data_IF_880181895129
#
_entry.id   IF_880181895129
#
_cell.length_a   1.000
_cell.length_b   1.000
_cell.length_c   1.000
_cell.angle_alpha   90.00
_cell.angle_beta   90.00
_cell.angle_gamma   90.00
#
_symmetry.space_group_name_H-M   'P 1'
#
loop_
_entity.id
_entity.type
_entity.pdbx_description
1 polymer ?
#
# COMPACT_ATOMS: atom_id res chain seq x y z
N UNK A 1 12.72 -11.35 -26.95
CA UNK A 1 12.94 -12.13 -25.35
C UNK A 1 11.66 -12.89 -25.36
N UNK A 2 11.03 -13.84 -25.37
CA UNK A 2 10.10 -14.69 -25.41
C UNK A 2 9.14 -13.92 -24.16
N UNK A 3 7.78 -13.87 -23.71
CA UNK A 3 7.49 -13.86 -22.64
C UNK A 3 7.02 -15.29 -21.81
N UNK A 4 6.80 -16.04 -22.58
CA UNK A 4 7.07 -17.30 -22.10
C UNK A 4 7.74 -18.29 -21.22
N UNK A 5 8.64 -17.47 -20.99
CA UNK A 5 9.96 -18.34 -20.00
C UNK A 5 9.70 -17.45 -18.42
N UNK A 6 8.57 -17.08 -17.89
CA UNK A 6 8.79 -16.59 -17.01
C UNK A 6 8.56 -17.75 -15.80
N UNK A 7 9.05 -17.48 -14.72
CA UNK A 7 9.17 -18.96 -13.88
C UNK A 7 7.63 -18.79 -13.26
N UNK A 8 7.42 -19.91 -12.83
CA UNK A 8 5.74 -19.94 -13.08
C UNK A 8 5.48 -19.34 -11.18
N UNK A 9 6.45 -19.57 -10.15
CA UNK A 9 6.21 -19.00 -8.98
C UNK A 9 6.26 -17.29 -8.75
N UNK A 10 6.86 -16.72 -9.60
CA UNK A 10 7.00 -15.45 -9.66
C UNK A 10 5.50 -14.95 -10.21
N UNK A 11 4.81 -15.43 -11.35
CA UNK A 11 3.57 -14.78 -11.86
C UNK A 11 3.04 -15.39 -10.60
N UNK A 12 3.02 -15.94 -10.33
CA UNK A 12 1.65 -16.59 -9.04
C UNK A 12 1.45 -15.48 -7.99
N UNK A 13 3.02 -15.34 -7.61
CA UNK A 13 3.10 -14.60 -6.02
C UNK A 13 2.47 -13.00 -6.69
N UNK A 14 2.71 -12.30 -7.85
CA UNK A 14 2.32 -11.17 -8.43
C UNK A 14 0.77 -11.24 -8.56
N UNK A 15 0.12 -12.25 -9.09
CA UNK A 15 -1.35 -12.63 -9.12
C UNK A 15 -2.22 -12.26 -7.64
N UNK A 16 -1.74 -12.82 -6.60
CA UNK A 16 -1.33 -13.06 -5.27
C UNK A 16 -1.72 -11.27 -4.93
N UNK A 17 -0.55 -10.88 -5.12
CA UNK A 17 -0.63 -9.52 -4.41
C UNK A 17 -1.41 -8.68 -5.00
N UNK A 18 -1.86 -8.87 -6.20
CA UNK A 18 -2.48 -7.82 -7.07
C UNK A 18 -4.35 -8.07 -6.12
N UNK A 19 -4.62 -9.09 -6.43
CA UNK A 19 -5.64 -9.58 -5.52
C UNK A 19 -5.64 -8.96 -3.88
N UNK A 20 -4.72 -9.37 -3.85
CA UNK A 20 -4.84 -8.37 -2.15
C UNK A 20 -4.77 -7.28 -1.99
N UNK A 21 -3.95 -6.19 -3.23
CA UNK A 21 -3.90 -4.55 -3.67
C UNK A 21 -5.49 -4.12 -3.84
N UNK A 22 -6.04 -4.63 -4.61
CA UNK A 22 -7.72 -4.64 -4.81
C UNK A 22 -8.30 -4.82 -4.11
N UNK A 23 -8.83 -5.54 -3.20
CA UNK A 23 -9.21 -5.87 -2.00
C UNK A 23 -9.56 -4.87 -1.00
N UNK A 24 -7.91 -4.12 -0.53
CA UNK A 24 -8.65 -3.28 0.17
C UNK A 24 -8.33 -2.31 -0.57
N UNK A 25 -8.08 -1.91 -1.44
CA UNK A 25 -8.44 -0.72 -2.47
C UNK A 25 -10.06 -0.76 -2.24
N UNK A 26 -10.90 -1.81 -2.16
CA UNK A 26 -12.70 -2.15 -2.42
C UNK A 26 -13.02 -1.50 -1.12
N UNK A 27 -12.08 -2.07 -0.17
CA UNK A 27 -12.28 -2.34 1.33
C UNK A 27 -12.44 -0.82 1.70
N UNK A 28 -11.59 0.38 1.42
CA UNK A 28 -11.26 1.69 1.59
C UNK A 28 -12.84 2.47 0.82
N UNK A 29 -13.04 2.21 -0.19
CA UNK A 29 -14.58 3.02 -0.77
C UNK A 29 -15.41 2.01 -0.33
N UNK A 30 -15.59 0.92 0.85
CA UNK A 30 -16.64 0.62 1.33
C UNK A 30 -16.77 0.91 2.69
N UNK A 31 -15.70 1.65 3.48
CA UNK A 31 -15.50 1.89 4.49
C UNK A 31 -16.51 3.52 4.55
N UNK A 32 -15.49 4.16 3.20
CA UNK A 32 -16.48 5.58 2.81
C UNK A 32 -17.96 5.68 2.50
N UNK A 33 -18.38 4.64 1.75
CA UNK A 33 -19.85 4.60 1.42
C UNK A 33 -20.65 4.41 2.66
N UNK A 34 -19.70 3.20 4.11
CA UNK A 34 -20.76 3.38 4.90
C UNK A 34 -20.88 4.56 5.89
N UNK A 35 -19.82 5.46 6.12
CA UNK A 35 -19.56 6.57 6.41
C UNK A 35 -20.85 7.75 5.70
N UNK A 36 -21.19 7.50 4.63
CA UNK A 36 -22.00 8.27 4.03
C UNK A 36 -23.41 7.51 4.28
N UNK A 37 -23.43 6.31 4.58
CA UNK A 37 -24.78 6.08 4.79
C UNK A 37 -25.31 5.98 5.94
N UNK A 38 -24.51 5.82 6.98
CA UNK A 38 -24.64 5.75 8.60
C UNK A 38 -24.46 7.18 9.98
N UNK A 39 -23.66 8.25 9.05
CA UNK A 39 -23.75 9.35 9.58
C UNK A 39 -24.97 10.24 9.71
N UNK A 40 -25.65 9.86 11.07
CA UNK A 40 -26.88 10.83 11.53
C UNK A 40 -26.34 12.32 11.80
N UNK A 41 -26.40 13.37 11.55
CA UNK A 41 -26.51 14.92 11.77
C UNK A 41 -27.03 14.93 13.03
N UNK A 42 -27.39 14.68 13.84
CA UNK A 42 -28.09 15.36 15.23
C UNK A 42 -26.85 15.16 16.59
N UNK A 43 -26.16 15.69 16.55
CA UNK A 43 -25.19 15.78 17.45
C UNK A 43 -24.13 16.65 17.78
N UNK A 44 -23.60 17.43 19.40
CA UNK A 44 -22.89 18.61 19.20
C UNK A 44 -21.33 17.78 18.94
N UNK A 45 -20.79 18.72 17.90
CA UNK A 45 -19.83 18.75 16.93
C UNK A 45 -18.61 18.50 17.71
N UNK A 46 -17.29 17.32 17.29
CA UNK A 46 -15.96 17.28 17.62
C UNK A 46 -15.55 19.37 17.97
N UNK A 47 -14.60 19.28 19.27
CA UNK A 47 -14.10 20.55 19.29
C UNK A 47 -12.73 20.42 18.21
N UNK A 48 -12.51 21.44 17.32
CA UNK A 48 -11.59 21.78 16.18
C UNK A 48 -10.14 21.00 16.71
N UNK A 49 -9.70 21.38 17.68
CA UNK A 49 -8.30 20.81 18.25
C UNK A 49 -8.22 19.38 17.88
N UNK A 50 -9.26 18.52 17.95
CA UNK A 50 -9.47 17.04 18.08
C UNK A 50 -9.51 17.19 16.32
N UNK A 51 -10.05 17.56 15.24
CA UNK A 51 -10.20 17.46 13.98
C UNK A 51 -8.69 17.71 13.86
N UNK A 52 -8.04 18.87 14.17
CA UNK A 52 -6.91 18.65 13.76
C UNK A 52 -5.71 18.40 14.23
N UNK A 53 -5.93 17.42 15.22
CA UNK A 53 -4.98 16.19 15.93
C UNK A 53 -4.96 15.23 14.86
N UNK A 54 -6.31 14.73 14.50
CA UNK A 54 -6.51 13.32 13.44
C UNK A 54 -6.20 13.81 12.05
N UNK A 55 -6.35 15.40 11.60
CA UNK A 55 -5.45 15.43 10.01
C UNK A 55 -4.12 15.64 10.49
N UNK A 56 -3.48 15.94 11.26
CA UNK A 56 -2.36 15.73 11.63
C UNK A 56 -1.66 14.44 11.41
N UNK A 57 -2.04 13.68 12.31
CA UNK A 57 -1.88 12.33 12.71
C UNK A 57 -1.80 11.14 11.58
N UNK A 58 -2.87 11.66 10.44
CA UNK A 58 -3.68 10.96 9.08
C UNK A 58 -2.29 11.47 8.11
N UNK A 59 -2.01 12.70 8.02
CA UNK A 59 -0.79 13.04 7.08
C UNK A 59 0.35 12.53 7.65
N UNK A 60 1.03 11.97 8.72
CA UNK A 60 2.08 12.14 9.63
C UNK A 60 2.41 10.20 8.59
N UNK A 61 0.91 9.56 8.84
CA UNK A 61 0.60 8.04 8.77
C UNK A 61 1.19 8.21 7.58
N UNK A 62 0.61 9.00 6.22
CA UNK A 62 0.91 8.97 5.02
C UNK A 62 1.86 8.91 4.28
N UNK A 63 2.75 10.19 4.92
CA UNK A 63 4.00 10.36 4.45
C UNK A 63 5.28 9.13 5.59
N UNK A 64 4.94 8.56 6.39
CA UNK A 64 5.91 7.45 6.96
C UNK A 64 5.64 6.11 6.02
N UNK A 65 4.23 6.23 5.21
CA UNK A 65 3.52 4.50 4.41
C UNK A 65 4.51 5.34 2.99
N UNK A 66 4.64 6.76 2.81
CA UNK A 66 5.55 6.68 1.63
C UNK A 66 6.83 6.89 1.91
N UNK A 67 7.99 6.92 2.95
CA UNK A 67 8.74 6.53 3.30
C UNK A 67 9.20 5.44 3.51
N UNK A 68 8.31 4.72 4.13
CA UNK A 68 8.83 2.74 4.40
C UNK A 68 8.67 2.09 2.92
N UNK A 69 7.86 2.55 2.41
CA UNK A 69 7.48 2.26 0.47
C UNK A 69 9.33 2.19 -0.36
N UNK A 70 9.36 4.07 -0.10
CA UNK A 70 10.31 4.13 -0.88
C UNK A 70 11.95 3.83 -0.28
N UNK A 71 12.07 3.43 0.98
CA UNK A 71 13.84 2.96 1.62
C UNK A 71 13.31 1.66 1.32
N UNK A 72 12.19 0.69 1.16
CA UNK A 72 12.16 -0.34 0.93
C UNK A 72 12.41 -1.33 -0.56
N UNK A 73 11.73 -0.38 -1.10
CA UNK A 73 12.46 -0.73 -2.72
C UNK A 73 13.54 -0.29 -2.97
N UNK A 74 14.07 1.21 -2.64
CA UNK A 74 15.26 1.62 -2.51
C UNK A 74 16.78 0.57 -2.22
N UNK A 75 16.74 -0.35 -1.30
CA UNK A 75 17.60 -1.17 -0.36
C UNK A 75 18.61 -1.79 -1.29
N UNK A 76 19.56 -0.83 -2.32
CA UNK A 76 20.57 -1.17 -2.66
C UNK A 76 21.42 -2.59 -2.36
N UNK A 77 20.91 -2.87 -1.01
CA UNK A 77 21.38 -4.12 -0.50
C UNK A 77 20.63 -5.35 -1.21
N UNK A 78 19.38 -5.37 -1.23
CA UNK A 78 18.75 -6.39 -2.15
C UNK A 78 19.50 -6.40 -3.63
N UNK A 79 19.58 -5.57 -4.41
CA UNK A 79 19.84 -5.53 -6.01
C UNK A 79 21.58 -5.97 -5.26
N UNK A 80 22.29 -5.48 -4.69
CA UNK A 80 23.77 -5.85 -4.90
C UNK A 80 23.94 -7.70 -4.32
N UNK A 81 22.83 -8.05 -3.48
CA UNK A 81 22.70 -10.04 -3.49
C UNK A 81 22.55 -10.49 -4.76
N UNK A 82 21.73 -9.83 -5.14
CA UNK A 82 21.68 -10.41 -6.41
C UNK A 82 22.32 -10.82 -8.00
N UNK A 83 23.25 -9.63 -7.78
CA UNK A 83 24.09 -9.56 -8.86
C UNK A 83 25.76 -10.42 -8.77
N UNK A 84 25.77 -11.05 -7.64
CA UNK A 84 26.65 -11.95 -7.31
C UNK A 84 26.51 -13.48 -7.31
N UNK A 85 25.49 -13.84 -7.95
CA UNK A 85 25.07 -15.00 -8.32
C UNK A 85 24.91 -15.76 -10.30
N UNK A 86 25.52 -16.42 -10.04
CA UNK A 86 25.16 -17.21 -11.00
C UNK A 86 24.12 -18.44 -11.39
N UNK A 87 23.69 -19.10 -12.45
CA UNK A 87 23.39 -20.64 -12.58
C UNK A 87 21.72 -21.08 -12.05
N UNK A 88 21.87 -21.97 -11.40
CA UNK A 88 20.59 -22.29 -11.39
C UNK A 88 20.26 -22.24 -9.53
N UNK A 89 21.04 -21.89 -9.20
CA UNK A 89 21.01 -20.83 -7.47
C UNK A 89 20.27 -19.53 -7.61
N UNK A 90 20.14 -18.82 -9.01
CA UNK A 90 19.30 -17.85 -9.39
C UNK A 90 17.62 -18.20 -9.29
N UNK A 91 17.49 -19.30 -9.78
CA UNK A 91 15.63 -19.85 -9.44
C UNK A 91 15.37 -19.78 -8.00
N UNK A 92 16.47 -19.99 -6.99
CA UNK A 92 15.61 -19.95 -5.78
C UNK A 92 16.06 -18.98 -5.10
N UNK A 93 16.85 -18.02 -5.48
CA UNK A 93 17.07 -16.46 -4.98
C UNK A 93 15.83 -16.00 -5.33
N UNK A 94 15.37 -16.21 -6.79
CA UNK A 94 14.36 -15.16 -7.28
C UNK A 94 12.83 -15.58 -6.62
N UNK A 95 12.95 -16.92 -6.24
CA UNK A 95 11.53 -17.08 -5.41
C UNK A 95 11.60 -16.71 -3.75
N UNK A 96 12.90 -16.92 -2.97
CA UNK A 96 13.11 -16.06 -2.06
C UNK A 96 13.21 -14.36 -1.98
N UNK A 97 13.39 -14.09 -3.02
CA UNK A 97 13.08 -12.21 -3.28
C UNK A 97 11.92 -12.03 -3.23
N UNK A 98 10.83 -12.71 -4.45
CA UNK A 98 9.43 -12.55 -4.66
C UNK A 98 8.95 -12.60 -3.60
N UNK A 99 8.78 -13.58 -2.29
CA UNK A 99 8.63 -13.46 -0.75
C UNK A 99 9.02 -12.75 0.12
N UNK A 100 10.32 -12.29 -0.19
CA UNK A 100 10.55 -10.82 0.50
C UNK A 100 10.07 -9.57 0.16
N UNK A 101 9.68 -9.07 -1.68
CA UNK A 101 9.01 -8.26 -1.47
C UNK A 101 7.18 -8.48 -1.13
N UNK A 102 6.84 -9.03 -0.70
CA UNK A 102 5.64 -9.05 0.11
C UNK A 102 5.61 -8.13 1.37
N UNK A 103 6.35 -7.98 1.78
CA UNK A 103 6.60 -7.10 2.83
C UNK A 103 6.58 -5.78 2.76
N UNK A 104 7.24 -5.46 1.79
CA UNK A 104 7.44 -3.57 1.34
C UNK A 104 6.57 -3.49 1.10
N UNK A 105 5.11 -4.29 0.33
CA UNK A 105 4.12 -3.68 -0.09
C UNK A 105 2.93 -4.03 0.84
N UNK A 106 2.56 -5.09 1.90
CA UNK A 106 1.72 -5.10 2.47
C UNK A 106 1.82 -4.25 3.53
N UNK A 107 2.92 -3.61 4.29
CA UNK A 107 3.36 -2.80 5.58
C UNK A 107 2.74 -1.37 5.08
N UNK A 108 3.09 -1.15 3.78
CA UNK A 108 2.87 0.77 3.74
C UNK A 108 1.08 0.66 3.00
N UNK A 109 0.58 -0.46 2.52
CA UNK A 109 -1.05 -0.65 2.31
C UNK A 109 -1.67 -0.66 3.42
N UNK A 110 -1.46 -1.45 4.52
CA UNK A 110 -1.83 -1.33 5.74
C UNK A 110 -2.22 -0.21 6.44
N UNK A 111 -1.19 0.55 6.32
CA UNK A 111 -0.56 1.86 6.84
C UNK A 111 -1.46 2.75 5.84
N UNK A 112 -1.98 2.62 4.99
CA UNK A 112 -2.82 3.66 4.18
C UNK A 112 -4.35 3.33 4.13
N UNK A 113 -4.65 1.93 4.72
CA UNK A 113 -6.15 1.55 5.16
C UNK A 113 -6.16 2.44 6.66
N UNK A 114 -4.79 2.28 7.52
CA UNK A 114 -5.41 2.99 8.87
C UNK A 114 -5.53 4.20 8.73
N UNK A 115 -5.02 5.27 7.62
CA UNK A 115 -5.40 6.88 6.89
C UNK A 115 -6.85 6.86 6.85
N UNK A 116 -7.49 6.30 6.09
CA UNK A 116 -8.88 5.51 5.96
C UNK A 116 -9.57 5.63 7.16
N UNK A 117 -9.06 4.28 7.88
CA UNK A 117 -9.82 4.50 8.92
C UNK A 117 -10.16 5.82 9.96
N UNK A 118 -8.92 6.50 10.32
CA UNK A 118 -9.01 7.29 11.14
C UNK A 118 -9.93 8.61 10.63
N UNK A 119 -10.06 8.39 9.05
CA UNK A 119 -11.51 9.20 8.41
C UNK A 119 -12.68 8.91 8.88
N UNK A 120 -12.85 7.83 8.87
CA UNK A 120 -13.82 7.17 9.16
C UNK A 120 -14.06 7.37 10.64
N UNK A 121 -13.34 7.32 11.62
CA UNK A 121 -13.71 7.14 13.19
C UNK A 121 -13.95 8.89 13.28
N UNK A 122 -13.12 9.67 12.85
CA UNK A 122 -13.37 10.96 12.23
C UNK A 122 -14.88 11.46 12.16
N UNK A 123 -15.28 11.17 11.15
CA UNK A 123 -16.55 11.14 10.50
C UNK A 123 -17.58 10.89 11.44
N UNK A 124 -17.43 9.32 12.50
CA UNK A 124 -18.50 9.29 13.24
C UNK A 124 -18.24 9.89 14.35
N UNK A 125 -17.21 10.68 15.00
CA UNK A 125 -17.04 11.30 16.24
C UNK A 125 -17.43 12.72 16.06
N UNK A 126 -17.68 13.57 14.82
CA UNK A 126 -17.90 14.44 14.25
C UNK A 126 -19.16 14.71 13.61
N UNK A 127 -19.88 12.97 13.54
CA UNK A 127 -21.31 13.40 12.98
C UNK A 127 -21.06 13.95 11.82
N UNK A 128 -19.85 14.42 10.68
CA UNK A 128 -20.20 14.82 9.38
C UNK A 128 -19.08 13.80 8.38
N UNK A 129 -20.40 13.67 7.19
CA UNK A 129 -19.29 12.40 6.47
C UNK A 129 -18.38 13.15 5.80
N UNK A 130 -18.52 14.85 5.53
CA UNK A 130 -17.66 15.41 4.79
C UNK A 130 -15.89 14.59 5.62
N UNK A 131 -16.03 15.05 6.64
CA UNK A 131 -14.48 14.79 7.74
C UNK A 131 -13.87 13.30 7.01
N UNK A 132 -14.27 12.54 6.59
CA UNK A 132 -13.90 11.32 6.15
C UNK A 132 -13.13 11.66 4.90
N UNK A 133 -13.85 12.32 3.79
CA UNK A 133 -13.06 12.59 2.52
C UNK A 133 -11.77 12.87 2.43
N UNK A 134 -10.79 13.93 3.16
CA UNK A 134 -9.87 14.27 2.91
C UNK A 134 -8.53 12.41 3.21
N UNK A 135 -9.59 12.26 4.19
CA UNK A 135 -8.32 10.49 4.57
C UNK A 135 -8.70 9.84 3.39
N UNK A 136 -9.83 9.68 3.02
CA UNK A 136 -9.72 8.71 1.69
C UNK A 136 -9.20 9.25 0.99
N UNK A 137 -9.18 10.39 0.25
CA UNK A 137 -8.49 10.66 -1.02
C UNK A 137 -7.46 10.51 -0.59
N UNK A 138 -6.49 11.21 0.42
CA UNK A 138 -5.13 10.53 0.51
C UNK A 138 -4.54 9.18 0.42
N UNK A 139 -5.56 8.43 1.35
CA UNK A 139 -5.41 7.02 1.59
C UNK A 139 -5.12 6.50 0.09
N UNK A 140 -6.52 6.49 -0.79
CA UNK A 140 -6.60 6.33 -2.10
C UNK A 140 -5.50 6.39 -2.99
N UNK A 141 -5.35 7.38 -2.86
CA UNK A 141 -4.12 8.06 -4.16
C UNK A 141 -2.84 7.49 -3.59
N UNK A 142 -2.26 7.41 -2.04
CA UNK A 142 -1.46 6.62 -1.72
C UNK A 142 -1.21 4.98 -2.15
N UNK A 143 -2.33 4.33 -1.89
CA UNK A 143 -2.55 2.76 -2.31
C UNK A 143 -2.91 2.66 -3.89
N UNK A 144 -2.83 3.63 -4.72
CA UNK A 144 -2.79 3.39 -6.08
C UNK A 144 -1.39 3.93 -6.45
N UNK A 145 -0.91 4.80 -5.85
CA UNK A 145 0.57 5.20 -6.21
C UNK A 145 1.20 3.60 -5.80
N UNK A 146 1.21 2.81 -5.06
CA UNK A 146 1.86 1.70 -4.35
C UNK A 146 1.44 0.24 -5.26
N UNK A 147 0.69 0.54 -5.98
CA UNK A 147 0.32 -0.50 -7.26
C UNK A 147 1.77 -1.54 -7.44
N UNK A 148 1.39 -2.99 -6.88
CA UNK A 148 2.38 -4.02 -7.09
C UNK A 148 3.02 -4.34 -8.48
N UNK A 149 4.27 -4.05 -8.77
CA UNK A 149 4.71 -3.91 -9.73
C UNK A 149 5.73 -4.79 -10.15
N UNK A 150 5.96 -5.81 -9.60
CA UNK A 150 7.03 -6.89 -9.28
C UNK A 150 7.77 -7.18 -10.36
N UNK A 151 6.88 -7.17 -11.84
CA UNK A 151 7.65 -7.76 -12.82
C UNK A 151 8.22 -6.40 -13.38
N UNK A 152 8.22 -5.14 -13.29
CA UNK A 152 9.39 -4.13 -13.79
C UNK A 152 10.54 -4.40 -12.85
N UNK A 153 10.11 -4.77 -11.76
CA UNK A 153 11.28 -4.97 -10.67
C UNK A 153 12.95 -6.01 -11.07
N UNK A 154 12.34 -7.30 -11.60
CA UNK A 154 12.78 -8.22 -11.97
C UNK A 154 13.36 -7.47 -13.35
N UNK A 155 12.84 -7.30 -14.44
CA UNK A 155 13.23 -7.23 -15.55
C UNK A 155 14.38 -5.93 -15.10
N UNK A 156 14.28 -4.58 -14.66
CA UNK A 156 15.31 -3.72 -14.16
C UNK A 156 16.27 -4.41 -13.69
N UNK A 157 16.26 -5.85 -12.79
CA UNK A 157 17.73 -6.77 -12.38
C UNK A 157 18.26 -6.82 -13.26
N UNK A 158 17.48 -7.69 -14.60
CA UNK A 158 18.03 -8.46 -15.93
C UNK A 158 19.04 -7.41 -16.49
N UNK A 159 18.72 -6.26 -16.56
CA UNK A 159 19.35 -5.34 -17.15
C UNK A 159 20.68 -4.87 -16.74
N UNK A 160 21.22 -5.10 -15.50
CA UNK A 160 22.11 -5.00 -15.09
C UNK A 160 23.20 -5.74 -14.88
N UNK A 161 23.29 -7.07 -15.39
CA UNK A 161 23.78 -8.07 -15.28
C UNK A 161 24.74 -7.97 -16.97
#
# INVERSE_FOLDING_TARGET
>A
MDRKNRTPSVAKNQSALKIVWFALLLAMFAYTAVVFLFSSPEAPGVRENVKNAFLLGGAALGIVSLLIYRFSLSDKSLRKKFLATEGQEQEKRLEELSNRLLLPHVVPWGINESVVLLGFVLSFLSKNPMDAIPFSVIGTVLHIYMYPRVEQLVESTKNYV
#
